data_IF_270511868536
#
_entry.id   IF_270511868536
#
_cell.length_a   1.000
_cell.length_b   1.000
_cell.length_c   1.000
_cell.angle_alpha   90.00
_cell.angle_beta   90.00
_cell.angle_gamma   90.00
#
_symmetry.space_group_name_H-M   'P 1'
#
loop_
_entity.id
_entity.type
_entity.pdbx_description
1 polymer ?
#
# COMPACT_ATOMS: atom_id res chain seq x y z
N UNK A 1 85.83 -35.20 -28.68
CA UNK A 1 85.46 -34.53 -27.33
C UNK A 1 85.57 -33.28 -27.69
N UNK A 2 84.68 -32.38 -27.52
CA UNK A 2 84.94 -31.14 -27.77
C UNK A 2 83.67 -30.03 -27.07
N UNK A 3 83.96 -29.82 -25.45
CA UNK A 3 82.77 -29.26 -24.27
C UNK A 3 82.25 -27.76 -24.91
N UNK A 4 80.93 -27.48 -25.17
CA UNK A 4 80.81 -26.31 -25.25
C UNK A 4 80.20 -25.44 -23.97
N UNK A 5 80.43 -24.61 -23.53
CA UNK A 5 80.24 -23.45 -22.52
C UNK A 5 79.00 -22.52 -23.03
N UNK A 6 78.25 -22.65 -22.12
CA UNK A 6 77.17 -21.88 -22.48
C UNK A 6 77.42 -20.79 -21.09
N UNK A 7 77.40 -19.41 -22.17
CA UNK A 7 77.78 -18.32 -21.30
C UNK A 7 75.69 -17.47 -21.20
N UNK A 8 75.66 -17.31 -19.78
CA UNK A 8 74.20 -16.73 -19.41
C UNK A 8 74.28 -15.30 -19.37
N UNK A 9 73.70 -14.28 -20.27
CA UNK A 9 73.89 -13.34 -19.84
C UNK A 9 72.64 -12.59 -19.20
N UNK A 10 72.56 -12.19 -17.87
CA UNK A 10 71.43 -11.33 -17.56
C UNK A 10 70.82 -10.23 -18.10
N UNK A 11 69.80 -10.14 -18.62
CA UNK A 11 68.60 -8.98 -19.52
C UNK A 11 68.67 -8.29 -18.17
N UNK A 12 69.36 -7.15 -18.56
CA UNK A 12 69.47 -5.65 -17.72
C UNK A 12 67.99 -4.72 -18.14
N UNK A 13 66.81 -4.59 -17.90
CA UNK A 13 65.58 -3.77 -18.52
C UNK A 13 66.17 -2.28 -18.74
N UNK A 14 66.14 -1.98 -19.82
CA UNK A 14 66.24 -0.57 -19.78
C UNK A 14 65.44 0.49 -19.24
N UNK A 15 65.88 1.78 -18.60
CA UNK A 15 65.35 2.70 -17.95
C UNK A 15 63.51 3.31 -18.67
N UNK A 16 63.91 3.23 -20.40
CA UNK A 16 62.45 3.32 -20.75
C UNK A 16 61.36 2.24 -20.73
N UNK A 17 61.88 0.97 -20.40
CA UNK A 17 60.55 -0.17 -20.11
C UNK A 17 60.45 -0.20 -19.02
N UNK A 18 61.20 0.52 -18.08
CA UNK A 18 60.06 0.83 -16.52
C UNK A 18 59.22 2.08 -16.65
N UNK A 19 59.64 3.48 -17.25
CA UNK A 19 58.63 4.03 -17.76
C UNK A 19 57.30 3.93 -18.21
N UNK A 20 57.48 2.89 -19.54
CA UNK A 20 56.10 2.63 -20.18
C UNK A 20 55.59 1.43 -19.47
N UNK A 21 55.57 0.62 -18.99
CA UNK A 21 55.10 0.29 -17.85
C UNK A 21 54.28 0.61 -16.53
N UNK A 22 54.68 1.98 -16.08
CA UNK A 22 53.94 3.38 -14.91
C UNK A 22 53.70 3.46 -15.57
N UNK A 23 53.15 4.03 -17.39
CA UNK A 23 51.98 5.21 -17.60
C UNK A 23 51.13 4.23 -18.19
N UNK A 24 50.95 2.84 -18.34
CA UNK A 24 49.79 1.69 -18.07
C UNK A 24 49.22 2.16 -16.74
N UNK A 25 49.57 1.77 -16.03
CA UNK A 25 49.08 1.32 -14.63
C UNK A 25 48.44 2.78 -14.14
N UNK A 26 49.00 3.75 -14.56
CA UNK A 26 47.96 5.27 -14.12
C UNK A 26 46.60 5.34 -15.02
N UNK A 27 46.61 4.94 -16.22
CA UNK A 27 45.09 5.45 -16.93
C UNK A 27 44.23 4.17 -16.67
N UNK A 28 44.14 2.98 -15.55
CA UNK A 28 43.17 2.30 -15.08
C UNK A 28 42.88 2.90 -13.81
N UNK A 29 43.27 3.79 -13.07
CA UNK A 29 42.57 4.71 -12.35
C UNK A 29 41.77 5.71 -12.22
N UNK A 30 41.54 6.03 -13.34
CA UNK A 30 40.43 7.46 -13.82
C UNK A 30 39.23 6.47 -14.71
N UNK A 31 38.96 5.42 -14.42
CA UNK A 31 37.50 5.30 -14.60
C UNK A 31 36.65 5.60 -13.48
N UNK A 32 35.17 6.48 -13.64
CA UNK A 32 34.53 6.33 -12.54
C UNK A 32 34.44 5.19 -12.34
N UNK A 33 33.95 4.75 -10.96
CA UNK A 33 34.01 3.70 -10.17
C UNK A 33 32.39 3.54 -10.06
N UNK A 34 31.99 2.39 -11.26
CA UNK A 34 30.84 2.06 -10.52
C UNK A 34 31.02 1.50 -9.17
N UNK A 35 31.06 2.12 -8.28
CA UNK A 35 30.60 1.71 -6.50
C UNK A 35 29.86 0.24 -7.33
N UNK A 36 29.60 -0.53 -7.50
CA UNK A 36 29.00 -1.69 -6.97
C UNK A 36 28.80 -1.91 -5.56
N UNK A 37 26.99 -1.28 -5.53
CA UNK A 37 26.57 -1.13 -4.17
C UNK A 37 26.88 -2.62 -3.76
N UNK A 38 27.54 -3.20 -2.72
CA UNK A 38 27.13 -4.16 -2.23
C UNK A 38 26.09 -5.18 -2.12
N UNK A 39 25.65 -5.60 -2.70
CA UNK A 39 24.18 -6.48 -3.06
C UNK A 39 24.09 -6.56 -1.39
N UNK A 40 23.02 -6.29 -0.71
CA UNK A 40 22.84 -6.67 0.86
C UNK A 40 22.74 -8.12 1.28
N UNK A 41 23.88 -8.31 1.67
CA UNK A 41 24.22 -10.49 2.13
C UNK A 41 22.84 -10.22 3.17
N UNK A 42 21.80 -10.65 3.66
CA UNK A 42 20.83 -10.57 4.53
C UNK A 42 19.58 -10.17 4.33
N UNK A 43 18.81 -10.03 5.47
CA UNK A 43 17.42 -9.54 5.61
C UNK A 43 17.54 -8.34 5.44
N UNK A 44 17.09 -7.25 5.25
CA UNK A 44 16.47 -6.17 5.12
C UNK A 44 16.33 -5.56 6.52
N UNK A 45 16.62 -4.05 6.88
CA UNK A 45 15.94 -3.44 8.30
C UNK A 45 15.17 -2.57 7.33
N UNK A 46 13.93 -3.01 7.75
CA UNK A 46 12.95 -2.50 7.64
C UNK A 46 12.22 -1.87 8.82
N UNK A 47 11.88 -0.27 8.93
CA UNK A 47 11.00 0.25 10.32
C UNK A 47 9.47 0.57 9.31
N UNK A 48 8.65 0.69 9.90
CA UNK A 48 7.24 1.71 9.78
C UNK A 48 6.88 2.49 11.04
N UNK A 49 6.61 3.55 10.34
CA UNK A 49 6.05 4.77 11.48
C UNK A 49 4.28 4.82 11.47
N UNK A 50 3.26 4.52 12.00
CA UNK A 50 2.21 4.43 12.27
C UNK A 50 1.41 5.86 13.13
N UNK A 51 0.66 6.17 12.67
CA UNK A 51 -0.35 7.43 13.63
C UNK A 51 -1.01 6.93 14.07
N UNK A 52 -1.98 6.10 13.90
CA UNK A 52 -2.43 5.20 14.59
C UNK A 52 -2.39 3.53 15.44
N UNK A 53 -3.36 3.30 16.39
CA UNK A 53 -2.95 2.21 16.51
C UNK A 53 -2.42 0.48 15.49
N UNK A 54 -2.06 -0.38 15.35
CA UNK A 54 -1.42 -1.27 14.21
C UNK A 54 -2.49 -1.86 13.75
N UNK A 55 -3.91 -2.05 14.96
CA UNK A 55 -4.95 -2.83 14.51
C UNK A 55 -5.81 -1.73 13.90
N UNK A 56 -5.77 -0.66 13.33
CA UNK A 56 -6.24 0.04 12.27
C UNK A 56 -6.39 -0.48 10.90
N UNK A 57 -7.28 -0.88 10.48
CA UNK A 57 -7.84 -2.00 9.18
C UNK A 57 -5.91 -1.31 8.37
N UNK A 58 -5.85 0.26 8.03
CA UNK A 58 -5.30 0.11 6.78
C UNK A 58 -3.67 -0.15 7.37
N UNK A 59 -3.32 0.31 8.37
CA UNK A 59 -2.21 0.33 9.36
C UNK A 59 -2.07 -1.50 9.22
N UNK A 60 -3.09 -2.16 9.61
CA UNK A 60 -3.01 -3.52 9.86
C UNK A 60 -2.48 -4.37 8.73
N UNK A 61 -2.74 -4.18 7.58
CA UNK A 61 -2.53 -4.53 6.15
C UNK A 61 -0.97 -4.64 5.96
N UNK A 62 -0.10 -3.33 6.35
CA UNK A 62 1.24 -3.01 6.13
C UNK A 62 1.94 -3.94 6.95
N UNK A 63 1.22 -3.97 8.59
CA UNK A 63 2.05 -4.80 9.56
C UNK A 63 1.58 -6.28 9.00
N UNK A 64 0.74 -6.17 8.85
CA UNK A 64 0.49 -8.11 8.11
C UNK A 64 1.90 -8.75 7.24
N UNK A 65 1.93 -7.60 6.02
CA UNK A 65 2.83 -7.82 5.21
C UNK A 65 3.87 -7.84 5.56
N UNK A 66 4.57 -6.86 6.46
CA UNK A 66 6.01 -6.75 6.87
C UNK A 66 6.53 -8.20 7.89
N UNK A 67 5.00 -8.14 9.04
CA UNK A 67 5.41 -9.63 9.46
C UNK A 67 5.64 -11.10 8.52
N UNK A 68 4.47 -10.97 7.26
CA UNK A 68 4.59 -12.52 6.89
C UNK A 68 6.40 -12.14 5.60
N UNK A 69 6.78 -11.09 5.45
CA UNK A 69 8.17 -11.14 5.23
C UNK A 69 9.63 -11.52 6.10
N UNK A 70 8.88 -10.92 6.89
CA UNK A 70 10.00 -11.28 8.32
C UNK A 70 9.94 -12.58 8.50
N UNK A 71 8.69 -13.50 8.44
CA UNK A 71 8.23 -15.15 8.34
C UNK A 71 9.52 -15.92 7.34
N UNK A 72 9.24 -14.85 6.30
CA UNK A 72 10.06 -15.56 4.75
C UNK A 72 11.82 -15.43 4.91
N UNK A 73 12.16 -14.83 6.01
CA UNK A 73 13.66 -14.41 6.27
C UNK A 73 14.14 -12.94 5.24
N UNK A 74 13.02 -12.22 4.78
CA UNK A 74 13.69 -11.50 3.76
C UNK A 74 13.52 -9.99 4.51
N UNK A 75 13.64 -9.56 5.86
CA UNK A 75 13.66 -8.36 6.28
C UNK A 75 13.63 -8.42 7.68
N UNK A 76 14.57 -7.45 8.28
CA UNK A 76 14.09 -7.75 10.11
C UNK A 76 13.31 -6.25 10.01
N UNK A 77 12.35 -6.63 11.11
CA UNK A 77 11.38 -5.34 10.88
C UNK A 77 10.73 -4.66 12.29
N UNK A 78 10.43 -3.38 12.59
CA UNK A 78 10.36 -2.57 13.55
C UNK A 78 9.34 -1.82 13.48
N UNK A 79 8.58 -1.22 14.72
CA UNK A 79 7.19 -0.16 14.08
C UNK A 79 6.98 0.62 15.37
N UNK A 80 6.76 1.74 15.23
CA UNK A 80 6.49 2.96 15.94
C UNK A 80 4.65 2.74 15.57
N UNK A 81 3.60 3.01 16.68
CA UNK A 81 2.44 3.21 16.77
C UNK A 81 1.85 4.29 17.56
N UNK A 82 0.73 5.01 17.17
CA UNK A 82 -0.08 6.32 17.97
C UNK A 82 1.52 7.67 17.86
N UNK A 83 2.35 7.44 17.03
CA UNK A 83 3.46 8.63 16.75
C UNK A 83 2.33 9.68 16.20
N UNK A 84 2.65 11.21 17.32
CA UNK A 84 2.02 12.14 16.80
C UNK A 84 2.48 12.80 15.47
N UNK A 85 1.86 13.78 14.49
CA UNK A 85 2.69 14.30 13.47
C UNK A 85 3.57 15.34 14.20
N UNK A 86 3.77 15.59 15.27
CA UNK A 86 4.57 16.48 15.64
C UNK A 86 6.37 15.58 16.56
N UNK A 87 5.94 14.39 16.36
CA UNK A 87 6.85 13.43 16.69
C UNK A 87 7.28 12.51 15.04
N UNK A 88 6.79 13.10 14.38
CA UNK A 88 6.82 12.05 12.88
C UNK A 88 8.49 12.23 12.39
N UNK A 89 8.98 13.55 11.89
CA UNK A 89 9.83 13.64 12.00
C UNK A 89 11.11 13.07 12.67
N UNK A 90 11.04 13.33 14.05
CA UNK A 90 12.12 12.76 15.03
C UNK A 90 12.00 11.50 14.98
N UNK A 91 11.09 10.69 15.00
CA UNK A 91 11.21 9.36 14.56
C UNK A 91 11.48 8.67 13.02
N UNK A 92 11.07 9.46 12.41
CA UNK A 92 11.74 9.00 10.88
C UNK A 92 13.43 9.15 10.97
N UNK A 93 13.83 10.03 11.60
CA UNK A 93 15.03 10.41 11.41
C UNK A 93 16.04 9.19 12.32
N UNK A 94 15.36 9.50 13.27
CA UNK A 94 15.59 8.26 14.22
C UNK A 94 15.82 6.86 13.92
N UNK A 95 15.06 6.44 12.76
CA UNK A 95 15.13 5.13 12.32
C UNK A 95 16.20 5.30 10.90
N UNK A 96 16.06 6.32 10.12
CA UNK A 96 17.16 6.61 9.44
C UNK A 96 18.78 6.47 9.83
N UNK A 97 19.28 7.36 10.90
CA UNK A 97 20.03 7.17 11.93
C UNK A 97 20.71 5.88 12.16
N UNK A 98 19.83 5.17 12.98
CA UNK A 98 20.09 3.68 13.29
C UNK A 98 19.88 2.73 11.59
N UNK A 99 20.12 3.25 10.53
CA UNK A 99 20.47 2.39 9.81
C UNK A 99 19.19 1.49 8.84
N UNK A 100 17.88 2.00 9.23
CA UNK A 100 17.40 0.90 8.63
C UNK A 100 17.27 0.76 6.53
N UNK A 101 17.02 0.34 5.69
CA UNK A 101 17.29 0.53 4.59
C UNK A 101 16.37 0.71 4.33
N UNK A 102 14.72 0.79 4.53
CA UNK A 102 13.52 0.88 4.44
C UNK A 102 13.07 1.76 4.94
N UNK A 103 12.31 2.52 5.28
CA UNK A 103 11.36 3.41 5.82
C UNK A 103 9.50 3.40 5.55
N UNK A 104 9.04 2.45 6.24
CA UNK A 104 7.51 2.85 5.70
C UNK A 104 6.65 3.53 6.78
N UNK A 105 5.82 4.36 5.64
CA UNK A 105 4.68 4.93 7.05
C UNK A 105 3.69 5.46 5.89
N UNK A 106 2.90 6.56 6.91
CA UNK A 106 1.55 7.24 6.00
C UNK A 106 1.78 8.74 6.38
N UNK A 107 1.70 9.38 5.22
CA UNK A 107 2.44 11.13 5.46
C UNK A 107 0.97 12.46 5.88
N UNK A 108 0.32 11.41 5.72
CA UNK A 108 -1.08 12.64 5.90
C UNK A 108 -0.65 13.36 6.93
N UNK A 109 -0.67 14.70 6.48
CA UNK A 109 -0.01 16.25 7.53
C UNK A 109 0.86 16.22 7.77
N UNK A 110 2.11 15.47 6.89
CA UNK A 110 3.10 15.81 7.60
C UNK A 110 4.11 15.48 6.07
N UNK A 111 4.16 15.46 4.91
CA UNK A 111 5.14 15.32 3.67
C UNK A 111 5.45 16.09 4.16
N UNK A 112 5.69 17.36 3.56
CA UNK A 112 6.57 18.31 3.78
C UNK A 112 7.89 17.86 4.36
N UNK A 113 7.62 18.14 6.00
CA UNK A 113 8.58 17.21 6.60
C UNK A 113 9.37 15.96 6.24
N UNK A 114 8.14 15.24 5.76
CA UNK A 114 8.52 13.76 5.65
C UNK A 114 9.82 13.66 4.10
N UNK A 115 9.34 14.59 3.63
CA UNK A 115 10.34 14.59 1.91
C UNK A 115 11.53 15.07 2.44
N UNK A 116 11.78 16.42 3.14
CA UNK A 116 12.97 17.01 3.71
C UNK A 116 13.60 15.70 4.29
N UNK A 117 13.55 14.92 5.27
CA UNK A 117 14.38 14.17 5.67
C UNK A 117 14.64 13.22 4.75
N UNK A 118 13.67 12.22 3.69
CA UNK A 118 14.66 11.73 2.79
C UNK A 118 15.60 12.51 1.64
N UNK A 119 15.07 13.63 1.81
CA UNK A 119 16.39 14.04 0.99
C UNK A 119 17.43 14.46 2.06
N UNK A 120 17.66 14.44 3.22
CA UNK A 120 18.76 14.71 4.31
C UNK A 120 19.77 13.09 4.44
N UNK A 121 18.35 11.80 4.00
CA UNK A 121 18.83 10.16 4.00
C UNK A 121 18.95 9.91 2.80
N UNK A 122 20.06 10.13 1.57
CA UNK A 122 19.76 9.60 0.21
C UNK A 122 19.87 8.37 0.52
N UNK A 123 20.65 7.79 1.32
CA UNK A 123 20.87 5.80 1.26
C UNK A 123 19.83 5.39 1.91
N UNK A 124 18.75 5.86 2.20
CA UNK A 124 17.71 5.10 3.01
C UNK A 124 16.30 5.46 2.02
N UNK A 125 15.82 4.11 1.76
CA UNK A 125 14.62 4.16 0.78
C UNK A 125 13.04 4.54 2.06
N UNK A 126 12.18 5.33 1.40
CA UNK A 126 11.38 6.09 1.98
C UNK A 126 9.83 5.38 0.87
N UNK A 127 9.30 4.78 1.47
CA UNK A 127 7.82 3.94 0.97
C UNK A 127 6.77 4.65 1.68
N UNK A 128 6.18 5.55 1.40
CA UNK A 128 4.62 6.61 2.19
C UNK A 128 3.78 6.62 1.53
N UNK A 129 2.71 6.23 2.15
CA UNK A 129 1.07 6.62 2.04
C UNK A 129 0.68 7.85 1.88
N UNK A 130 -0.66 7.57 1.92
CA UNK A 130 -1.47 9.28 2.04
C UNK A 130 -1.18 10.27 1.53
N UNK A 131 0.15 10.17 0.70
CA UNK A 131 1.32 10.58 0.03
C UNK A 131 0.71 11.42 -1.37
N UNK A 132 1.10 12.68 -1.95
CA UNK A 132 1.24 13.22 -3.10
C UNK A 132 1.59 12.45 -4.31
N UNK A 133 1.84 12.19 -5.57
CA UNK A 133 2.13 11.48 -6.31
C UNK A 133 4.07 11.62 -6.13
N UNK A 134 4.93 11.09 -6.60
CA UNK A 134 5.97 11.41 -6.85
C UNK A 134 6.50 12.55 -7.25
N UNK A 135 7.48 13.46 -6.74
CA UNK A 135 8.37 14.65 -7.23
C UNK A 135 10.47 14.25 -7.25
N UNK A 136 10.61 15.41 -7.64
CA UNK A 136 12.09 15.28 -8.56
C UNK A 136 12.93 15.86 -7.24
N UNK A 137 11.88 15.99 -5.85
CA UNK A 137 12.54 16.96 -4.71
C UNK A 137 13.47 15.86 -4.13
N UNK A 138 13.02 13.92 -3.72
CA UNK A 138 13.43 13.44 -2.79
C UNK A 138 13.39 12.05 -3.90
N UNK A 139 14.73 11.47 -4.58
CA UNK A 139 14.50 10.65 -5.32
C UNK A 139 14.36 8.98 -5.18
N UNK A 140 14.56 9.50 -3.64
CA UNK A 140 14.49 7.81 -2.58
C UNK A 140 13.13 7.81 -1.48
N UNK A 141 12.18 8.98 -2.33
CA UNK A 141 11.14 8.78 -1.35
C UNK A 141 9.97 8.79 -2.53
N UNK A 142 9.40 7.01 -2.62
CA UNK A 142 8.09 6.74 -3.37
C UNK A 142 7.10 6.57 -2.46
N UNK A 143 5.71 6.34 -3.07
CA UNK A 143 4.37 6.87 -2.45
C UNK A 143 3.81 5.39 -3.18
N UNK A 144 3.00 4.91 -2.21
CA UNK A 144 1.94 4.02 -2.16
C UNK A 144 0.80 4.35 -2.00
N UNK A 145 -0.57 4.06 -2.26
CA UNK A 145 -1.92 4.27 -1.66
C UNK A 145 -2.61 2.50 -1.96
N UNK A 146 -3.68 2.48 -1.11
CA UNK A 146 -4.73 1.41 -1.21
C UNK A 146 -5.58 1.84 -2.56
N UNK A 147 -5.18 1.72 -3.77
CA UNK A 147 -5.80 1.64 -5.11
C UNK A 147 -6.74 0.40 -5.45
N UNK A 148 -7.81 -0.10 -4.16
CA UNK A 148 -8.56 -1.14 -3.98
C UNK A 148 -9.82 -0.72 -4.75
N UNK A 149 -10.15 0.00 -5.32
CA UNK A 149 -11.44 0.37 -6.11
C UNK A 149 -11.96 -0.94 -6.79
N UNK A 150 -11.34 -1.72 -7.08
CA UNK A 150 -11.77 -2.99 -8.15
C UNK A 150 -12.81 -3.44 -6.99
N UNK A 151 -12.14 -3.95 -6.12
CA UNK A 151 -12.82 -4.80 -4.99
C UNK A 151 -13.76 -4.28 -4.33
N UNK A 152 -14.13 -2.86 -4.20
CA UNK A 152 -15.06 -1.76 -3.96
C UNK A 152 -16.01 -1.53 -4.64
N UNK A 153 -15.86 -1.56 -6.18
CA UNK A 153 -16.81 -2.15 -7.26
C UNK A 153 -17.65 -3.22 -7.05
N UNK A 154 -16.59 -4.02 -6.99
CA UNK A 154 -17.49 -5.65 -6.62
C UNK A 154 -18.05 -5.87 -5.40
N UNK A 155 -18.01 -5.13 -4.10
CA UNK A 155 -18.58 -4.97 -3.21
C UNK A 155 -19.89 -4.49 -3.30
N UNK A 156 -19.83 -3.40 -4.19
CA UNK A 156 -20.97 -2.51 -4.21
C UNK A 156 -22.12 -3.09 -5.19
N UNK A 157 -21.66 -3.76 -6.37
CA UNK A 157 -23.07 -4.85 -6.65
C UNK A 157 -23.64 -5.45 -6.02
N UNK A 158 -22.84 -6.24 -5.02
CA UNK A 158 -23.49 -7.11 -3.47
C UNK A 158 -24.52 -6.27 -3.11
N UNK A 159 -23.68 -5.16 -2.33
CA UNK A 159 -24.60 -4.03 -1.61
C UNK A 159 -25.69 -3.64 -2.55
N UNK A 160 -25.95 -3.21 -3.52
CA UNK A 160 -27.29 -2.96 -4.48
C UNK A 160 -28.43 -4.04 -4.90
N UNK A 161 -27.64 -5.39 -4.72
CA UNK A 161 -28.41 -6.43 -4.71
C UNK A 161 -29.56 -6.66 -3.40
N UNK A 162 -28.58 -6.16 -2.65
CA UNK A 162 -29.18 -7.25 -0.77
C UNK A 162 -29.89 -5.69 -0.41
N UNK A 163 -29.40 -4.64 -0.91
CA UNK A 163 -30.54 -3.49 -0.39
C UNK A 163 -32.40 -3.51 -0.71
N UNK A 164 -33.39 -3.10 0.46
CA UNK A 164 -34.34 -3.51 0.28
C UNK A 164 -34.71 -1.91 -0.07
N UNK A 165 -33.94 -1.01 0.83
CA UNK A 165 -34.26 0.70 0.96
C UNK A 165 -34.27 1.35 -0.12
N UNK A 166 -33.25 0.71 -1.06
CA UNK A 166 -32.05 1.08 -2.26
C UNK A 166 -31.48 2.77 -1.33
N UNK A 167 -31.24 2.44 -0.33
CA UNK A 167 -30.98 3.66 0.85
C UNK A 167 -29.49 3.71 1.30
N UNK A 168 -28.04 4.08 1.32
CA UNK A 168 -27.41 3.53 1.47
C UNK A 168 -26.46 4.32 2.51
N UNK A 169 -26.04 4.23 3.47
CA UNK A 169 -24.91 4.76 4.20
C UNK A 169 -23.51 4.45 4.04
N UNK A 170 -22.85 5.40 3.85
CA UNK A 170 -21.35 5.52 4.14
C UNK A 170 -21.14 6.40 4.92
N UNK A 171 -19.59 5.87 5.55
CA UNK A 171 -18.98 6.57 6.77
C UNK A 171 -17.64 6.32 6.58
N UNK A 172 -16.93 7.46 5.97
CA UNK A 172 -15.48 7.64 5.92
C UNK A 172 -14.68 8.49 6.99
N UNK A 173 -13.30 8.43 6.99
CA UNK A 173 -12.58 9.33 7.75
C UNK A 173 -12.03 10.37 7.31
N UNK A 174 -11.63 10.68 6.15
CA UNK A 174 -11.52 12.35 5.71
C UNK A 174 -11.80 11.85 4.13
N UNK A 175 -12.63 13.49 3.58
CA UNK A 175 -12.66 13.24 2.23
C UNK A 175 -11.25 13.53 0.92
N UNK A 176 -10.55 12.36 1.68
CA UNK A 176 -9.08 12.64 0.46
C UNK A 176 -9.35 11.62 -0.48
N UNK A 177 -8.25 11.62 -1.59
CA UNK A 177 -8.65 11.14 -2.91
C UNK A 177 -8.72 9.29 -2.79
N UNK A 178 -7.44 9.01 -1.60
CA UNK A 178 -7.67 7.49 -1.56
C UNK A 178 -9.31 6.93 -0.95
N UNK A 179 -9.88 7.95 -0.10
CA UNK A 179 -11.08 7.08 0.47
C UNK A 179 -12.32 7.83 -0.46
N UNK A 180 -12.44 8.39 -1.39
CA UNK A 180 -12.72 9.47 -2.21
C UNK A 180 -13.22 8.11 -3.79
N UNK A 181 -11.93 7.90 -3.97
CA UNK A 181 -12.11 6.46 -5.01
C UNK A 181 -12.66 5.72 -4.66
N UNK A 182 -12.64 4.85 -3.68
CA UNK A 182 -12.88 3.82 -2.65
C UNK A 182 -14.94 3.96 -2.67
N UNK A 183 -14.79 4.95 -2.06
CA UNK A 183 -16.62 5.10 -2.14
C UNK A 183 -17.15 5.80 -3.47
N UNK A 184 -16.91 6.08 -4.85
CA UNK A 184 -16.97 6.23 -5.85
C UNK A 184 -17.19 5.13 -6.58
N UNK A 185 -15.91 4.26 -6.75
CA UNK A 185 -16.39 2.63 -7.05
C UNK A 185 -17.63 1.88 -6.63
N UNK A 186 -17.35 1.78 -4.98
CA UNK A 186 -18.50 1.37 -4.47
C UNK A 186 -19.99 1.47 -5.08
N UNK A 187 -20.20 3.29 -5.09
CA UNK A 187 -21.48 3.60 -5.16
C UNK A 187 -21.34 3.32 -7.02
N UNK A 188 -21.03 3.21 -7.85
CA UNK A 188 -20.72 3.05 -9.22
C UNK A 188 -21.46 1.34 -9.32
N UNK A 189 -20.67 0.33 -8.22
CA UNK A 189 -21.11 -0.78 -8.51
C UNK A 189 -22.46 -1.14 -7.89
N UNK A 190 -22.72 0.02 -6.71
CA UNK A 190 -24.34 -0.35 -6.17
C UNK A 190 -25.39 -0.23 -7.19
N UNK A 191 -25.05 0.65 -8.48
CA UNK A 191 -25.93 1.15 -9.53
C UNK A 191 -25.27 -0.04 -10.77
N UNK A 192 -25.21 -1.06 -10.47
CA UNK A 192 -25.21 -2.23 -11.66
C UNK A 192 -26.39 -2.80 -11.41
N UNK A 193 -26.27 -2.83 -9.77
CA UNK A 193 -27.55 -3.75 -9.53
C UNK A 193 -28.90 -3.26 -8.97
N UNK A 194 -28.62 -1.90 -8.51
CA UNK A 194 -29.82 -0.87 -8.12
C UNK A 194 -29.40 0.24 -8.36
N UNK A 195 -30.08 0.95 -9.72
CA UNK A 195 -29.87 2.26 -10.20
C UNK A 195 -30.40 3.38 -10.05
N UNK A 196 -31.38 2.90 -8.63
CA UNK A 196 -31.97 4.21 -8.16
C UNK A 196 -31.79 4.35 -7.05
N UNK A 197 -30.44 4.27 -6.33
CA UNK A 197 -29.98 3.70 -4.99
C UNK A 197 -29.91 5.54 -4.52
N UNK A 198 -30.22 5.46 -3.52
CA UNK A 198 -29.41 6.51 -3.00
C UNK A 198 -28.05 6.38 -2.00
N UNK A 199 -27.54 7.50 -1.49
CA UNK A 199 -26.35 7.44 -0.83
C UNK A 199 -26.42 8.77 0.02
N UNK A 200 -26.54 8.30 1.38
CA UNK A 200 -25.72 9.16 2.61
C UNK A 200 -24.71 9.14 3.12
N UNK A 201 -23.52 10.58 2.44
CA UNK A 201 -22.49 10.15 2.62
C UNK A 201 -21.58 11.07 3.83
N UNK A 202 -20.87 10.40 4.41
CA UNK A 202 -20.56 11.52 5.48
C UNK A 202 -18.38 11.21 6.30
N UNK A 203 -18.09 12.20 6.35
CA UNK A 203 -17.46 12.05 6.89
C UNK A 203 -16.43 12.49 8.57
N UNK A 204 -15.79 11.79 9.50
CA UNK A 204 -15.72 11.75 10.58
C UNK A 204 -14.74 12.60 11.13
N UNK A 205 -13.71 13.01 10.25
CA UNK A 205 -12.54 13.78 11.03
C UNK A 205 -11.90 13.19 10.89
N UNK A 206 -11.85 11.64 11.67
CA UNK A 206 -10.56 10.80 12.33
C UNK A 206 -10.80 9.62 11.52
N UNK A 207 -8.96 9.37 11.19
CA UNK A 207 -8.56 8.15 10.87
C UNK A 207 -8.94 6.56 12.32
N UNK A 208 -9.05 7.15 13.14
CA UNK A 208 -9.55 6.28 14.50
C UNK A 208 -10.37 6.77 15.38
N UNK A 209 -11.09 6.57 15.50
CA UNK A 209 -12.54 7.13 16.44
C UNK A 209 -13.96 6.21 16.02
N UNK A 210 -14.16 4.39 16.33
CA UNK A 210 -14.82 3.98 16.60
C UNK A 210 -16.24 4.67 16.78
N UNK A 211 -15.80 5.10 18.48
CA UNK A 211 -17.39 5.88 18.64
C UNK A 211 -18.02 6.39 17.97
N UNK A 212 -17.33 7.90 17.38
CA UNK A 212 -17.78 8.39 16.23
C UNK A 212 -18.09 8.22 15.09
N UNK A 213 -17.91 7.17 14.70
CA UNK A 213 -18.16 6.38 13.17
C UNK A 213 -19.27 5.64 13.33
N UNK A 214 -19.40 4.99 15.02
CA UNK A 214 -20.94 3.94 15.18
C UNK A 214 -22.10 5.48 15.13
N UNK A 215 -21.62 6.50 16.14
CA UNK A 215 -22.68 7.72 16.51
C UNK A 215 -23.00 8.28 14.62
N UNK A 216 -22.37 8.29 14.43
CA UNK A 216 -22.84 8.22 12.50
C UNK A 216 -23.26 7.65 11.67
N UNK A 217 -22.75 6.29 11.60
CA UNK A 217 -23.54 5.51 11.32
C UNK A 217 -25.11 5.14 11.66
N UNK A 218 -25.58 5.49 12.72
CA UNK A 218 -26.99 5.39 13.50
C UNK A 218 -27.65 6.51 12.83
N UNK A 219 -26.87 7.77 12.62
CA UNK A 219 -27.73 8.45 12.05
C UNK A 219 -28.26 8.10 10.32
N UNK A 220 -27.39 7.88 10.01
CA UNK A 220 -27.58 7.41 8.74
C UNK A 220 -28.84 5.93 8.07
N UNK A 221 -28.76 5.48 9.62
CA UNK A 221 -29.78 4.19 9.86
C UNK A 221 -31.51 4.95 9.92
N UNK A 222 -31.11 5.98 10.64
CA UNK A 222 -31.91 6.50 11.33
C UNK A 222 -32.83 7.07 9.79
N UNK A 223 -32.37 8.02 9.33
CA UNK A 223 -32.03 8.56 8.22
C UNK A 223 -32.48 7.49 6.78
N UNK A 224 -32.73 5.87 7.05
CA UNK A 224 -33.38 4.82 6.44
C UNK A 224 -32.65 4.13 5.38
N UNK A 225 -30.83 4.60 5.36
CA UNK A 225 -30.21 3.24 4.91
C UNK A 225 -30.29 2.29 5.60
N UNK A 226 -30.11 1.21 5.22
CA UNK A 226 -30.64 -1.15 5.34
C UNK A 226 -29.02 -1.34 4.79
N UNK A 227 -28.38 -1.04 4.12
CA UNK A 227 -27.02 -1.27 4.19
C UNK A 227 -25.66 -0.05 4.51
N UNK A 228 -24.44 -0.34 5.08
CA UNK A 228 -24.03 0.77 5.72
C UNK A 228 -22.55 0.31 5.07
N UNK A 229 -21.85 1.46 4.36
CA UNK A 229 -20.73 0.80 3.55
C UNK A 229 -19.21 1.03 4.70
N UNK A 230 -18.72 0.67 5.50
CA UNK A 230 -17.98 0.44 6.40
C UNK A 230 -16.14 0.91 6.18
N UNK A 231 -15.92 2.16 6.21
CA UNK A 231 -14.92 2.14 5.76
C UNK A 231 -14.08 2.41 7.01
N UNK A 232 -14.71 3.10 8.20
CA UNK A 232 -14.24 3.36 9.38
C UNK A 232 -14.80 1.99 10.40
N UNK A 233 -13.68 1.68 11.57
CA UNK A 233 -14.70 0.75 12.76
C UNK A 233 -15.79 1.69 13.24
N UNK A 234 -16.58 0.66 13.87
CA UNK A 234 -17.63 1.78 14.57
C UNK A 234 -18.85 1.20 13.68
N UNK A 235 -18.80 1.33 12.20
CA UNK A 235 -19.99 1.24 11.60
C UNK A 235 -20.71 -0.37 11.43
N UNK A 236 -19.81 -1.04 11.18
CA UNK A 236 -20.18 -2.76 11.21
C UNK A 236 -20.69 -2.81 12.71
N UNK A 237 -20.67 -2.81 13.82
CA UNK A 237 -21.05 -2.00 15.34
C UNK A 237 -22.48 -1.83 15.40
N UNK A 238 -22.85 -0.83 14.79
CA UNK A 238 -23.75 0.17 14.29
C UNK A 238 -24.58 -0.39 13.51
N UNK A 239 -24.51 -1.26 12.52
CA UNK A 239 -25.26 -2.23 11.62
C UNK A 239 -25.95 -3.51 12.12
N UNK A 240 -24.63 -3.95 13.16
CA UNK A 240 -25.11 -4.71 13.51
C UNK A 240 -25.92 -4.70 15.37
N UNK A 241 -26.09 -4.31 15.81
CA UNK A 241 -27.16 -3.68 16.82
C UNK A 241 -28.33 -3.07 16.46
N UNK A 242 -28.29 -2.27 14.83
CA UNK A 242 -29.65 -1.84 14.31
C UNK A 242 -30.42 -3.18 13.47
N UNK A 243 -29.31 -4.22 13.40
CA UNK A 243 -30.11 -5.51 12.47
C UNK A 243 -30.03 -5.05 11.03
N UNK A 244 -29.21 -4.39 10.41
CA UNK A 244 -28.86 -3.53 9.10
C UNK A 244 -27.64 -4.41 8.76
N UNK A 245 -27.52 -4.49 7.36
CA UNK A 245 -26.33 -4.79 6.43
C UNK A 245 -24.85 -3.63 6.49
N UNK A 246 -24.03 -4.39 6.61
CA UNK A 246 -22.43 -3.77 6.01
C UNK A 246 -21.75 -4.30 5.19
N UNK A 247 -21.18 -3.66 4.30
CA UNK A 247 -19.80 -4.22 3.55
C UNK A 247 -18.56 -3.33 4.26
N UNK A 248 -17.91 -4.51 4.31
CA UNK A 248 -16.54 -4.31 4.86
C UNK A 248 -15.40 -3.75 3.75
N UNK A 249 -14.61 -2.78 4.46
CA UNK A 249 -13.36 -2.23 3.82
C UNK A 249 -12.06 -2.62 4.62
N UNK A 250 -11.34 -2.54 3.65
CA UNK A 250 -9.46 -3.08 3.78
C UNK A 250 -9.49 -4.32 4.26
N UNK A 251 -10.38 -4.56 5.13
CA UNK A 251 -10.12 -6.12 5.82
C UNK A 251 -11.16 -7.16 5.41
N UNK A 252 -11.32 -8.29 5.85
CA UNK A 252 -12.49 -8.89 6.20
C UNK A 252 -12.78 -9.19 7.65
N UNK A 253 -13.99 -8.39 8.37
CA UNK A 253 -14.68 -8.15 9.55
C UNK A 253 -15.97 -9.16 10.01
N UNK A 254 -15.58 -10.20 8.70
CA UNK A 254 -17.20 -11.44 9.06
C UNK A 254 -16.78 -12.04 10.12
N UNK A 255 -15.77 -12.45 10.32
CA UNK A 255 -16.05 -13.67 11.36
C UNK A 255 -16.37 -12.75 12.66
N UNK A 256 -16.35 -11.18 12.55
CA UNK A 256 -16.72 -10.71 14.34
C UNK A 256 -18.37 -10.12 14.09
N UNK A 257 -18.71 -9.94 12.83
CA UNK A 257 -20.22 -9.77 12.20
C UNK A 257 -20.44 -10.65 11.25
N UNK A 258 -21.13 -12.09 11.44
CA UNK A 258 -21.45 -13.06 11.07
C UNK A 258 -22.72 -13.18 10.16
N UNK A 259 -23.36 -12.26 10.80
CA UNK A 259 -24.56 -11.84 10.42
C UNK A 259 -24.77 -10.52 9.88
N UNK A 260 -24.18 -9.62 9.64
CA UNK A 260 -24.39 -8.15 9.17
C UNK A 260 -23.38 -7.95 8.22
N UNK A 261 -22.20 -8.23 8.00
CA UNK A 261 -20.91 -8.15 7.00
C UNK A 261 -21.33 -9.26 5.82
N UNK A 262 -21.80 -8.46 4.86
CA UNK A 262 -22.00 -9.25 3.40
C UNK A 262 -20.96 -9.57 2.47
N UNK A 263 -20.08 -8.66 2.53
CA UNK A 263 -18.96 -8.42 2.00
C UNK A 263 -17.70 -7.88 2.04
N UNK A 264 -16.75 -7.82 1.77
CA UNK A 264 -15.58 -7.10 2.53
C UNK A 264 -15.13 -6.97 0.95
N UNK A 265 -13.98 -5.51 1.06
CA UNK A 265 -12.97 -5.13 -0.34
C UNK A 265 -11.69 -5.54 0.46
N UNK A 266 -11.25 -6.20 -0.13
CA UNK A 266 -9.72 -6.16 0.62
C UNK A 266 -8.63 -6.23 0.32
N UNK A 267 -7.64 -5.30 0.68
CA UNK A 267 -6.43 -4.72 0.56
C UNK A 267 -5.18 -5.69 0.80
N UNK A 268 -4.28 -6.19 -0.41
CA UNK A 268 -2.96 -7.46 -0.28
C UNK A 268 -1.79 -5.75 -0.20
N UNK A 269 -1.28 -5.44 0.57
CA UNK A 269 0.06 -4.86 0.46
C UNK A 269 1.10 -5.78 0.52
N UNK A 270 1.01 -6.91 0.47
CA UNK A 270 2.25 -7.93 -0.02
C UNK A 270 2.81 -7.58 -1.37
N UNK A 271 2.01 -7.15 -2.22
CA UNK A 271 2.55 -7.47 -3.38
C UNK A 271 3.47 -5.72 -3.60
N UNK A 272 2.97 -4.51 -3.02
CA UNK A 272 3.73 -3.35 -2.53
C UNK A 272 5.17 -3.71 -2.18
N UNK A 273 4.79 -4.04 -0.63
CA UNK A 273 6.03 -4.54 -0.24
C UNK A 273 7.43 -5.46 -0.71
N UNK A 274 6.72 -6.39 -1.32
CA UNK A 274 7.63 -7.07 -2.18
C UNK A 274 8.43 -6.54 -3.03
N UNK A 275 7.28 -5.76 -3.71
CA UNK A 275 8.42 -5.29 -4.91
C UNK A 275 8.92 -3.78 -4.22
N UNK A 276 9.24 -3.12 -3.44
CA UNK A 276 9.64 -2.24 -2.47
C UNK A 276 10.93 -3.25 -2.37
N UNK A 277 11.17 -3.84 -1.52
CA UNK A 277 11.74 -5.02 -1.09
C UNK A 277 12.82 -5.42 -1.92
N UNK A 278 12.27 -5.55 -3.30
CA UNK A 278 13.22 -6.11 -4.23
C UNK A 278 13.96 -4.91 -5.11
N UNK A 279 13.27 -3.80 -5.45
CA UNK A 279 14.22 -2.73 -5.70
C UNK A 279 15.34 -2.18 -4.79
N UNK A 280 14.66 -2.21 -3.36
CA UNK A 280 15.95 -1.90 -2.21
C UNK A 280 17.45 -2.72 -2.37
N UNK A 281 16.86 -4.15 -2.68
CA UNK A 281 18.06 -5.28 -2.74
C UNK A 281 18.73 -5.15 -3.90
N UNK A 282 18.05 -5.07 -4.85
CA UNK A 282 18.78 -4.24 -6.31
C UNK A 282 19.22 -3.04 -6.59
N UNK A 283 19.47 -2.32 -5.06
CA UNK A 283 19.88 -0.64 -5.55
C UNK A 283 19.44 0.20 -6.46
N UNK A 284 18.24 -0.16 -6.70
CA UNK A 284 17.04 0.51 -8.16
C UNK A 284 15.53 1.24 -7.27
N UNK A 285 15.93 1.22 -6.36
CA UNK A 285 14.39 1.77 -5.40
C UNK A 285 15.08 3.20 -5.66
N UNK A 286 13.45 3.76 -6.45
CA UNK A 286 13.57 5.16 -6.57
C UNK A 286 12.04 5.83 -6.46
N UNK A 287 12.10 7.12 -6.78
CA UNK A 287 10.42 7.72 -6.44
C UNK A 287 9.62 7.68 -7.56
N UNK A 288 8.67 6.09 -7.41
CA UNK A 288 7.47 6.01 -8.44
C UNK A 288 6.36 6.14 -7.37
N UNK A 289 5.55 5.59 -8.17
CA UNK A 289 4.02 5.13 -7.45
C UNK A 289 4.07 3.74 -7.52
N UNK A 290 4.16 2.83 -6.29
CA UNK A 290 4.00 1.39 -5.65
C UNK A 290 2.58 1.36 -5.85
N UNK A 291 1.53 2.32 -5.37
CA UNK A 291 0.29 2.18 -5.35
C UNK A 291 -0.17 1.35 -6.21
N UNK A 292 0.28 1.26 -7.71
CA UNK A 292 -0.12 0.41 -8.74
C UNK A 292 -0.06 -1.24 -8.21
N UNK A 293 0.35 -1.48 -7.70
CA UNK A 293 0.42 -3.10 -6.82
C UNK A 293 -0.45 -3.11 -6.23
N UNK A 294 -1.63 -2.30 -6.19
CA UNK A 294 -2.82 -2.11 -5.12
C UNK A 294 -4.05 -2.93 -6.07
N UNK A 295 -3.81 -2.71 -7.18
CA UNK A 295 -4.63 -3.24 -8.51
C UNK A 295 -5.07 -4.57 -8.15
N UNK A 296 -6.33 -5.25 -8.59
CA UNK A 296 -6.48 -6.59 -8.68
C UNK A 296 -6.10 -7.20 -9.88
N UNK A 297 -5.77 -6.74 -10.67
CA UNK A 297 -4.46 -7.61 -11.94
C UNK A 297 -3.44 -7.94 -11.49
N UNK A 298 -2.72 -7.10 -10.11
CA UNK A 298 -1.46 -6.97 -9.39
C UNK A 298 -1.81 -7.90 -8.46
N UNK A 299 -2.82 -8.36 -7.98
CA UNK A 299 -2.70 -9.64 -6.83
C UNK A 299 -3.10 -8.72 -5.73
N UNK A 300 -3.21 -7.31 -5.83
CA UNK A 300 -3.39 -6.12 -4.44
C UNK A 300 -4.75 -5.81 -4.05
N UNK A 301 -5.77 -6.99 -4.38
CA UNK A 301 -7.18 -6.72 -3.96
C UNK A 301 -7.62 -7.29 -4.34
N UNK A 302 -9.10 -7.84 -3.39
CA UNK A 302 -10.13 -8.60 -3.81
C UNK A 302 -11.29 -8.83 -2.33
N UNK A 303 -12.22 -9.65 -3.50
CA UNK A 303 -13.44 -9.64 -2.17
C UNK A 303 -12.97 -10.71 -0.95
N UNK A 304 -13.27 -10.67 0.14
CA UNK A 304 -13.17 -11.25 0.78
C UNK A 304 -14.51 -12.80 0.54
N UNK A 305 -13.94 -13.67 1.15
CA UNK A 305 -15.25 -15.25 1.03
C UNK A 305 -16.73 -14.62 1.57
N UNK A 306 -17.82 -14.91 0.83
CA UNK A 306 -19.23 -14.57 1.88
C UNK A 306 -19.65 -14.91 2.91
N UNK A 307 -18.59 -16.24 3.33
CA UNK A 307 -19.04 -16.89 4.74
C UNK A 307 -20.34 -16.91 5.21
N UNK A 308 -20.87 -16.94 5.78
CA UNK A 308 -22.33 -17.31 6.33
C UNK A 308 -23.05 -16.32 5.11
N UNK A 309 -22.72 -15.42 4.69
CA UNK A 309 -23.85 -14.69 3.20
C UNK A 309 -23.52 -15.94 1.78
N UNK A 310 -23.00 -17.06 2.02
CA UNK A 310 -22.60 -17.89 0.42
C UNK A 310 -24.30 -18.30 -0.08
N UNK A 311 -24.68 -18.10 -0.85
CA UNK A 311 -25.71 -18.62 -1.47
C UNK A 311 -27.33 -17.74 -1.22
N UNK A 312 -26.76 -16.62 0.10
CA UNK A 312 -28.20 -15.68 0.16
C UNK A 312 -27.74 -14.20 -0.23
N UNK A 313 -27.04 -13.96 -1.39
CA UNK A 313 -26.54 -12.77 -2.11
C UNK A 313 -27.45 -13.64 -3.56
N UNK A 314 -28.00 -12.96 -4.41
CA UNK A 314 -29.01 -13.38 -5.59
C UNK A 314 -28.07 -13.67 -6.45
N UNK A 315 -28.01 -14.80 -7.29
CA UNK A 315 -27.43 -15.82 -7.96
C UNK A 315 -27.27 -14.70 -9.28
N UNK A 316 -28.01 -13.97 -10.04
CA UNK A 316 -27.54 -13.30 -10.70
C UNK A 316 -26.56 -11.75 -10.34
N UNK A 317 -26.55 -11.46 -9.18
CA UNK A 317 -25.61 -10.30 -8.91
C UNK A 317 -24.14 -11.20 -8.74
N UNK A 318 -24.20 -12.24 -8.30
CA UNK A 318 -22.82 -13.36 -8.23
C UNK A 318 -22.48 -13.39 -9.20
N UNK A 319 -23.05 -13.85 -10.17
CA UNK A 319 -22.43 -13.72 -11.67
C UNK A 319 -22.40 -12.73 -12.29
N UNK A 320 -23.14 -11.30 -12.58
CA UNK A 320 -21.92 -10.11 -12.62
C UNK A 320 -21.34 -10.29 -11.71
N UNK A 321 -20.56 -9.85 -10.62
CA UNK A 321 -19.48 -9.97 -9.90
C UNK A 321 -18.27 -10.45 -9.96
N UNK A 322 -18.85 -11.78 -10.71
CA UNK A 322 -17.66 -13.22 -11.28
C UNK A 322 -17.45 -12.34 -12.63
N UNK A 323 -18.20 -12.20 -13.73
CA UNK A 323 -17.98 -11.85 -14.67
C UNK A 323 -17.49 -9.85 -14.68
N UNK A 324 -17.19 -9.49 -13.93
CA UNK A 324 -16.81 -8.12 -13.60
C UNK A 324 -15.26 -8.02 -13.14
N UNK A 325 -15.12 -9.03 -12.39
CA UNK A 325 -13.74 -10.07 -11.94
C UNK A 325 -12.84 -10.00 -12.69
N UNK A 326 -13.13 -11.09 -13.73
CA UNK A 326 -12.80 -11.81 -14.30
C UNK A 326 -12.63 -10.55 -15.87
N UNK A 327 -12.94 -9.61 -16.10
CA UNK A 327 -12.64 -8.47 -17.30
C UNK A 327 -12.02 -7.81 -16.47
N UNK A 328 -11.61 -6.87 -14.90
CA UNK A 328 -10.79 -6.37 -14.38
C UNK A 328 -9.32 -6.91 -14.68
N UNK A 329 -9.51 -8.24 -14.12
CA UNK A 329 -8.09 -8.61 -14.01
C UNK A 329 -7.52 -9.16 -15.54
N UNK A 330 -8.27 -9.23 -16.73
CA UNK A 330 -7.57 -9.49 -17.96
C UNK A 330 -7.80 -7.61 -18.94
N UNK A 331 -7.73 -7.03 -17.87
CA UNK A 331 -7.95 -5.83 -18.27
C UNK A 331 -8.63 -4.91 -19.54
N UNK A 332 -10.06 -5.91 -19.72
CA UNK A 332 -11.21 -5.64 -20.71
C UNK A 332 -12.16 -4.38 -19.71
N UNK A 333 -12.32 -4.50 -18.74
CA UNK A 333 -13.01 -3.23 -17.45
C UNK A 333 -12.13 -2.60 -16.62
N UNK A 334 -12.13 -1.34 -16.78
CA UNK A 334 -11.35 -0.59 -15.73
C UNK A 334 -12.53 -0.23 -15.19
N UNK A 335 -12.43 0.07 -13.54
CA UNK A 335 -13.03 0.97 -12.91
C UNK A 335 -12.55 2.23 -12.90
N UNK A 336 -13.21 3.02 -12.70
CA UNK A 336 -13.20 4.79 -12.83
C UNK A 336 -12.57 4.84 -11.87
N UNK A 337 -11.27 5.84 -11.72
CA UNK A 337 -10.80 6.54 -10.62
C UNK A 337 -11.67 8.04 -10.22
N UNK A 338 -11.87 8.18 -9.35
CA UNK A 338 -12.66 9.39 -9.14
C UNK A 338 -12.24 9.65 -8.06
N UNK A 339 -10.98 10.65 -7.50
CA UNK A 339 -10.69 11.44 -6.41
C UNK A 339 -11.51 12.45 -5.52
N UNK A 340 -12.71 13.10 -6.48
CA UNK A 340 -13.48 14.01 -6.29
C UNK A 340 -14.33 13.70 -4.97
N UNK A 341 -15.01 14.73 -4.02
CA UNK A 341 -15.09 14.26 -2.79
C UNK A 341 -16.61 14.21 -3.08
N UNK A 342 -17.23 12.34 -2.81
CA UNK A 342 -18.47 11.92 -2.96
C UNK A 342 -19.63 12.68 -2.12
N UNK A 343 -20.80 13.00 -3.15
CA UNK A 343 -22.11 13.71 -2.07
C UNK A 343 -23.10 12.63 -2.01
N UNK A 344 -23.62 13.30 -1.10
CA UNK A 344 -25.20 12.65 -0.59
C UNK A 344 -26.39 12.85 -1.59
N UNK A 345 -27.44 12.07 -2.24
CA UNK A 345 -28.39 12.45 -3.14
C UNK A 345 -29.85 11.90 -3.03
#
# INVERSE_FOLDING_TARGET
>A
MTRTTMSSHPNLLNRRQVLAGAAAGAAALAMPGFISRARAEGPLKVAAIYTVPVEQQWVSRIHKAATAAVARGDIEYVFSENTSNNDYERVMREYAEAGHNLIIGEVFGVEDAARQVAADYPETAFLMGSSFLPKDDAPNFAVFDNYIQDASYLSGIIAGAMTKSNNIGMVGGFPIPEVNRLMHAFMAGVRETAPDAKFQVAFIGSWFDPPKAKETAFAQIDGGADILYAERFGVSDAAKEKGVLAIGNVIDTQADYPDTVVASALWHFEPTLDHAIAMVKAGTFKAENYGVYSFMKEGGCSLAPLGTFEGKVPEAAMKLVMEREAAIKDGSFVVEINDEEPKSN
#
